data_IF_415997953737
#
_entry.id   IF_415997953737
#
_cell.length_a   1.000
_cell.length_b   1.000
_cell.length_c   1.000
_cell.angle_alpha   90.00
_cell.angle_beta   90.00
_cell.angle_gamma   90.00
#
_symmetry.space_group_name_H-M   'P 1'
#
loop_
_entity.id
_entity.type
_entity.pdbx_description
1 polymer ?
#
# COMPACT_ATOMS: atom_id res chain seq x y z
N UNK A 1 19.76 2.14 -5.89
CA UNK A 1 18.69 1.77 -7.15
C UNK A 1 17.16 2.29 -6.29
N UNK A 2 16.57 3.33 -7.40
CA UNK A 2 15.28 3.77 -6.88
C UNK A 2 14.51 2.47 -7.18
N UNK A 3 13.51 2.52 -5.71
CA UNK A 3 12.75 0.84 -5.32
C UNK A 3 11.23 1.53 -6.31
N UNK A 4 10.69 0.52 -7.12
CA UNK A 4 9.08 0.95 -7.27
C UNK A 4 7.84 1.07 -6.29
N UNK A 5 7.19 1.22 -6.37
CA UNK A 5 6.15 1.60 -5.20
C UNK A 5 4.71 0.63 -5.95
N UNK A 6 3.88 0.28 -5.13
CA UNK A 6 2.91 -1.04 -4.97
C UNK A 6 1.82 -0.30 -4.21
N UNK A 7 0.51 -0.20 -4.82
CA UNK A 7 -0.57 0.47 -3.91
C UNK A 7 -1.65 -0.40 -4.28
N UNK A 8 -2.37 -1.03 -3.50
CA UNK A 8 -4.07 -1.46 -3.77
C UNK A 8 -5.02 -1.15 -2.50
N UNK A 9 -5.82 -0.15 -3.28
CA UNK A 9 -7.03 0.78 -2.68
C UNK A 9 -8.65 -0.98 -2.55
N UNK A 10 -8.83 -1.03 -1.24
CA UNK A 10 -9.50 -1.70 -0.76
C UNK A 10 -10.90 -0.67 -0.54
N UNK A 11 -11.75 -1.61 -0.22
CA UNK A 11 -13.00 -1.06 0.50
C UNK A 11 -13.15 -2.19 2.01
N UNK A 12 -13.23 -1.42 2.62
CA UNK A 12 -12.90 -1.89 4.31
C UNK A 12 -11.77 -2.84 4.68
N UNK A 13 -11.59 -2.84 5.69
CA UNK A 13 -10.21 -3.29 6.26
C UNK A 13 -9.89 -4.80 6.05
N UNK A 14 -11.12 -5.42 6.24
CA UNK A 14 -10.75 -6.40 6.27
C UNK A 14 -10.11 -6.98 4.80
N UNK A 15 -10.56 -6.55 3.25
CA UNK A 15 -10.09 -6.75 2.04
C UNK A 15 -8.35 -6.46 1.81
N UNK A 16 -8.10 -5.06 2.59
CA UNK A 16 -6.85 -4.78 2.42
C UNK A 16 -5.41 -5.51 3.61
N UNK A 17 -6.45 -5.58 4.87
CA UNK A 17 -5.43 -6.75 5.15
C UNK A 17 -5.16 -7.79 4.60
N UNK A 18 -6.30 -8.33 4.28
CA UNK A 18 -5.85 -10.07 3.23
C UNK A 18 -4.76 -9.50 1.87
N UNK A 19 -4.96 -8.43 1.27
CA UNK A 19 -4.27 -8.02 0.22
C UNK A 19 -2.52 -7.71 0.49
N UNK A 20 -2.57 -6.69 1.83
CA UNK A 20 -1.11 -6.49 2.16
C UNK A 20 -0.63 -7.78 2.51
N UNK A 21 -1.31 -9.18 3.39
CA UNK A 21 -0.36 -10.17 3.72
C UNK A 21 0.09 -11.26 2.65
N UNK A 22 -0.97 -11.01 1.46
CA UNK A 22 -0.42 -11.34 0.43
C UNK A 22 0.73 -11.01 -0.56
N UNK A 23 0.28 -9.74 -0.50
CA UNK A 23 1.45 -9.09 -1.06
C UNK A 23 3.02 -9.47 -0.53
N UNK A 24 3.30 -9.45 1.03
CA UNK A 24 4.38 -9.65 1.07
C UNK A 24 5.08 -11.24 1.37
N UNK A 25 4.13 -11.88 1.39
CA UNK A 25 3.97 -13.02 0.98
C UNK A 25 4.52 -13.68 -0.45
N UNK A 26 3.87 -13.10 -1.28
CA UNK A 26 3.95 -13.47 -2.15
C UNK A 26 5.56 -13.14 -3.64
N UNK A 27 5.66 -12.25 -2.89
CA UNK A 27 7.08 -11.46 -3.45
C UNK A 27 8.17 -10.48 -2.15
N UNK A 28 9.46 -10.52 -2.93
CA UNK A 28 10.51 -10.18 -1.81
C UNK A 28 10.33 -7.90 -1.83
N UNK A 29 9.35 -8.07 -1.44
CA UNK A 29 8.61 -6.47 -1.13
C UNK A 29 8.45 -6.20 0.64
N UNK A 30 9.20 -4.90 0.63
CA UNK A 30 8.67 -4.16 2.29
C UNK A 30 7.19 -3.47 2.13
N UNK A 31 6.42 -3.88 3.38
CA UNK A 31 5.33 -3.41 3.39
C UNK A 31 5.58 -1.85 3.89
N UNK A 32 4.81 -0.74 3.29
CA UNK A 32 5.39 0.44 3.80
C UNK A 32 4.86 0.91 4.44
N UNK A 33 3.11 0.74 4.47
CA UNK A 33 1.85 1.02 5.26
C UNK A 33 1.06 1.14 5.11
N UNK A 34 -0.02 1.72 5.53
CA UNK A 34 -1.55 1.89 5.14
C UNK A 34 -2.00 3.19 5.14
N UNK A 35 -2.90 3.14 4.38
CA UNK A 35 -3.71 4.57 4.62
C UNK A 35 -5.18 4.65 4.39
N UNK A 36 -6.13 5.00 5.22
CA UNK A 36 -7.43 5.33 5.58
C UNK A 36 -7.92 6.21 4.98
N UNK A 37 -8.81 6.34 3.75
CA UNK A 37 -8.88 7.57 3.18
C UNK A 37 -10.59 7.55 2.96
N UNK A 38 -11.24 8.33 2.84
CA UNK A 38 -12.38 8.66 3.39
C UNK A 38 -13.63 7.45 2.08
N UNK A 39 -14.92 7.25 2.81
CA UNK A 39 -15.58 6.59 2.71
C UNK A 39 -15.42 4.66 2.16
N UNK A 40 -14.45 4.73 3.73
CA UNK A 40 -14.20 3.24 3.91
C UNK A 40 -13.54 2.61 2.60
N UNK A 41 -12.37 3.58 2.10
CA UNK A 41 -11.27 2.83 1.49
C UNK A 41 -9.63 2.90 2.36
N UNK A 42 -9.39 1.93 2.22
CA UNK A 42 -8.32 2.06 2.64
C UNK A 42 -7.01 1.01 1.72
N UNK A 43 -6.12 2.09 1.71
CA UNK A 43 -5.19 1.25 0.83
C UNK A 43 -3.44 0.70 1.76
N UNK A 44 -3.25 -0.10 0.87
CA UNK A 44 -1.62 -0.78 1.38
C UNK A 44 -0.95 -0.70 0.87
N UNK A 45 0.18 -0.08 1.16
CA UNK A 45 1.16 0.19 0.15
C UNK A 45 2.63 -0.98 0.09
N UNK A 46 3.46 -1.30 -0.72
CA UNK A 46 4.69 -1.91 -1.04
C UNK A 46 5.84 -1.26 -1.72
N UNK A 47 6.86 -1.38 -1.50
CA UNK A 47 8.12 -1.00 -2.04
C UNK A 47 9.06 -2.21 -2.43
N UNK A 48 9.75 -2.46 -3.78
CA UNK A 48 10.86 -3.16 -3.75
C UNK A 48 11.15 -3.00 -5.33
N UNK A 49 11.95 -4.21 -5.75
CA UNK A 49 11.99 -4.15 -7.29
C UNK A 49 10.54 -3.93 -7.85
N UNK A 50 10.78 -3.65 -9.08
CA UNK A 50 9.81 -3.55 -10.06
C UNK A 50 9.02 -4.57 -10.47
N UNK A 51 9.72 -5.35 -10.53
CA UNK A 51 9.26 -7.14 -10.63
C UNK A 51 8.05 -7.81 -9.45
N UNK A 52 9.16 -7.47 -8.18
CA UNK A 52 8.75 -8.05 -6.96
C UNK A 52 7.34 -7.41 -7.19
N UNK A 53 7.31 -6.26 -7.02
CA UNK A 53 6.14 -4.97 -6.86
C UNK A 53 5.08 -5.31 -7.77
N UNK A 54 5.38 -5.71 -8.99
CA UNK A 54 4.27 -6.01 -9.88
C UNK A 54 3.74 -7.39 -9.42
N UNK A 55 4.67 -8.71 -9.01
CA UNK A 55 3.85 -9.67 -8.85
C UNK A 55 3.06 -9.92 -7.03
N UNK A 56 3.68 -8.72 -6.61
CA UNK A 56 2.86 -8.49 -5.00
C UNK A 56 1.21 -8.09 -5.33
N UNK A 57 1.27 -6.82 -6.22
CA UNK A 57 0.10 -6.23 -6.38
C UNK A 57 -0.56 -7.29 -7.40
N UNK A 58 -0.28 -8.59 -8.00
CA UNK A 58 -1.45 -8.60 -8.74
C UNK A 58 -1.50 -10.19 -7.62
N UNK A 59 -0.67 -10.83 -6.74
CA UNK A 59 -1.34 -11.76 -5.70
C UNK A 59 -2.18 -11.28 -5.01
N UNK A 60 -1.64 -9.91 -4.20
CA UNK A 60 -2.32 -8.77 -3.31
C UNK A 60 -3.97 -8.67 -3.84
N UNK A 61 -4.21 -7.96 -4.92
CA UNK A 61 -5.38 -8.08 -5.21
C UNK A 61 -6.27 -9.51 -5.95
N UNK A 62 -5.35 -10.31 -6.19
CA UNK A 62 -6.41 -12.03 -6.04
C UNK A 62 -6.95 -12.29 -4.97
N UNK A 63 -5.93 -11.98 -3.80
CA UNK A 63 -6.60 -12.22 -2.51
C UNK A 63 -7.21 -11.23 -1.90
N UNK A 64 -7.24 -9.80 -1.91
CA UNK A 64 -8.45 -9.07 -1.55
C UNK A 64 -9.73 -9.15 -2.27
N UNK A 65 -9.25 -9.46 -3.43
CA UNK A 65 -11.20 -9.97 -4.17
C UNK A 65 -11.38 -11.14 -3.59
N UNK A 66 -11.26 -11.88 -2.90
CA UNK A 66 -11.81 -13.33 -2.44
C UNK A 66 -12.66 -12.81 -1.42
N UNK A 67 -12.26 -11.97 -0.42
CA UNK A 67 -12.79 -11.41 0.79
C UNK A 67 -13.36 -10.34 0.87
N UNK A 68 -13.30 -8.95 -0.07
CA UNK A 68 -13.75 -7.85 -0.22
C UNK A 68 -13.66 -7.58 -1.63
N UNK A 69 -13.75 -6.31 -1.42
CA UNK A 69 -13.64 -5.68 -2.68
C UNK A 69 -12.45 -4.59 -3.18
N UNK A 70 -11.41 -4.90 -4.18
CA UNK A 70 -10.50 -4.29 -4.38
C UNK A 70 -11.06 -3.12 -6.04
N UNK A 71 -10.47 -1.83 -5.08
CA UNK A 71 -11.04 -0.52 -5.88
C UNK A 71 -10.21 -0.27 -7.13
N UNK A 72 -8.86 -0.57 -6.68
CA UNK A 72 -7.86 -0.24 -7.57
C UNK A 72 -6.29 -0.90 -7.15
N UNK A 73 -5.79 -1.13 -8.22
CA UNK A 73 -4.28 -1.34 -8.28
C UNK A 73 -3.13 -0.12 -9.07
N UNK A 74 -2.05 -0.15 -8.65
CA UNK A 74 -1.28 0.96 -8.92
C UNK A 74 0.26 0.41 -8.80
N UNK A 75 1.05 0.79 -10.05
CA UNK A 75 2.49 0.18 -9.99
C UNK A 75 2.95 1.50 -10.57
N UNK A 76 4.21 1.95 -9.40
CA UNK A 76 5.03 2.92 -10.31
C UNK A 76 6.33 2.54 -10.22
N UNK A 77 7.18 2.37 -11.03
CA UNK A 77 8.24 1.74 -11.54
C UNK A 77 9.46 2.70 -11.19
N UNK A 78 9.17 3.50 -10.82
CA UNK A 78 10.30 4.19 -10.17
C UNK A 78 10.04 5.75 -9.75
N UNK A 79 9.52 6.12 -8.44
CA UNK A 79 9.12 7.01 -8.04
C UNK A 79 10.10 7.75 -8.15
N UNK A 80 9.30 9.20 -8.72
CA UNK A 80 10.35 10.32 -8.38
C UNK A 80 10.68 10.69 -7.11
N UNK A 81 11.56 11.59 -6.66
CA UNK A 81 10.88 11.58 -5.12
C UNK A 81 10.37 12.90 -4.91
N UNK A 82 9.73 13.34 -5.56
CA UNK A 82 8.57 14.47 -5.77
C UNK A 82 7.12 13.68 -5.38
N UNK A 83 7.09 12.45 -6.29
CA UNK A 83 6.20 11.70 -5.68
C UNK A 83 6.27 11.55 -3.99
N UNK A 84 7.12 11.09 -3.87
CA UNK A 84 7.59 10.32 -2.40
C UNK A 84 6.76 11.79 -1.75
N UNK A 85 7.37 12.98 -1.85
CA UNK A 85 6.80 13.88 -0.98
C UNK A 85 5.56 14.45 -1.54
N UNK A 86 4.75 14.02 -2.52
CA UNK A 86 3.64 14.03 -2.79
C UNK A 86 2.49 13.91 -2.06
N UNK A 87 2.34 12.46 -1.87
CA UNK A 87 1.88 11.53 -1.51
C UNK A 87 1.93 11.45 0.23
N UNK A 88 0.47 11.82 0.72
CA UNK A 88 0.50 11.50 2.59
C UNK A 88 0.46 10.24 2.96
N UNK A 89 0.56 9.49 2.48
CA UNK A 89 0.57 7.54 2.87
C UNK A 89 1.84 7.53 3.00
N UNK A 90 2.94 8.66 2.32
CA UNK A 90 4.36 7.72 2.85
C UNK A 90 5.43 8.40 3.51
N UNK A 91 3.64 9.25 4.26
CA UNK A 91 4.85 9.80 5.24
C UNK A 91 4.26 9.24 6.77
N UNK A 92 3.26 8.08 6.61
CA UNK A 92 2.53 7.37 7.55
C UNK A 92 3.76 6.04 8.29
N UNK A 93 3.96 5.61 8.95
CA UNK A 93 4.37 4.26 9.31
C UNK A 93 5.92 4.67 9.56
N UNK A 94 6.27 5.51 9.51
CA UNK A 94 7.86 6.48 10.24
C UNK A 94 7.52 7.73 9.83
N UNK A 95 7.18 8.18 9.83
CA UNK A 95 7.28 9.65 9.97
C UNK A 95 6.22 10.77 10.60
N UNK A 96 6.37 10.01 9.82
CA UNK A 96 5.82 10.28 10.11
C UNK A 96 4.50 10.86 10.36
N UNK A 97 4.86 10.23 10.42
CA UNK A 97 4.31 10.25 10.77
C UNK A 97 3.50 10.51 11.45
N UNK A 98 3.40 11.30 11.11
CA UNK A 98 2.38 11.25 11.03
C UNK A 98 1.92 11.87 11.09
N UNK A 99 1.03 11.97 10.81
CA UNK A 99 0.56 11.19 10.75
C UNK A 99 -0.55 10.91 10.50
N UNK A 100 -0.73 10.77 10.29
CA UNK A 100 -1.47 9.87 10.43
C UNK A 100 -1.81 9.54 11.11
N UNK A 101 -1.05 9.37 11.48
CA UNK A 101 -1.30 9.36 12.28
C UNK A 101 -2.29 9.62 12.74
N UNK A 102 -2.32 9.75 12.51
CA UNK A 102 -2.53 9.48 13.05
C UNK A 102 -3.02 9.10 12.59
N UNK A 103 -3.29 9.49 12.46
CA UNK A 103 -3.57 9.08 12.80
C UNK A 103 -3.79 8.52 12.68
N UNK A 104 -3.08 8.09 12.31
CA UNK A 104 -3.30 7.51 12.78
C UNK A 104 -3.06 6.93 12.63
N UNK A 105 -2.88 7.08 12.85
CA UNK A 105 -2.73 7.31 13.58
C UNK A 105 -3.38 7.20 14.38
N UNK A 106 -2.94 6.85 13.01
CA UNK A 106 -3.34 7.13 14.28
C UNK A 106 -3.34 7.46 13.77
N UNK A 107 -3.01 7.32 13.85
CA UNK A 107 -3.56 6.95 14.17
C UNK A 107 -3.65 7.28 14.06
N UNK A 108 -4.02 6.81 13.99
CA UNK A 108 -3.93 6.50 14.03
C UNK A 108 -3.74 6.84 14.51
#
# INVERSE_FOLDING_TARGET
MPEALGMIECRGLVAMIEAADAMVKAANVRLVGWEKIDAGLVTAIVRGDVAAVRAAVDAGAAAGKRVGEVVATHVIPQPHSDVDLGLPVLHTGETTRKKISGSVKAKH
#
